data_IF_880918472279
#
_entry.id   IF_880918472279
#
_cell.length_a   1.000
_cell.length_b   1.000
_cell.length_c   1.000
_cell.angle_alpha   90.00
_cell.angle_beta   90.00
_cell.angle_gamma   90.00
#
_symmetry.space_group_name_H-M   'P 1'
#
loop_
_entity.id
_entity.type
_entity.pdbx_description
1 polymer ?
#
# COMPACT_ATOMS: atom_id res chain seq x y z
N UNK A 1 -28.34 -5.24 12.03
CA UNK A 1 -27.71 -5.63 12.33
C UNK A 1 -27.02 -6.19 10.65
N UNK A 2 -26.03 -4.97 10.05
CA UNK A 2 -25.98 -4.64 8.94
C UNK A 2 -24.41 -5.75 8.68
N UNK A 3 -25.00 -6.90 7.77
CA UNK A 3 -24.32 -8.11 7.56
C UNK A 3 -22.65 -7.79 7.10
N UNK A 4 -22.02 -6.84 7.46
CA UNK A 4 -20.57 -7.21 7.10
C UNK A 4 -19.99 -7.92 8.16
N UNK A 5 -19.50 -9.27 7.81
CA UNK A 5 -18.75 -10.02 8.61
C UNK A 5 -17.14 -8.99 8.76
N UNK A 6 -16.99 -9.52 9.52
CA UNK A 6 -15.10 -8.59 10.02
C UNK A 6 -14.26 -8.80 9.07
N UNK A 7 -13.72 -7.70 8.64
CA UNK A 7 -12.86 -7.41 7.39
C UNK A 7 -11.90 -8.18 7.56
N UNK A 8 -11.52 -8.90 6.16
CA UNK A 8 -10.75 -10.23 6.20
C UNK A 8 -9.72 -9.58 4.93
N UNK A 9 -8.18 -9.52 5.99
CA UNK A 9 -7.21 -8.80 4.78
C UNK A 9 -6.24 -10.56 4.51
N UNK A 10 -5.59 -10.54 3.20
CA UNK A 10 -5.15 -11.15 2.46
C UNK A 10 -3.76 -10.67 2.00
N UNK A 11 -2.92 -11.29 2.91
CA UNK A 11 -1.24 -10.76 2.57
C UNK A 11 -0.91 -11.95 1.21
N UNK A 12 -0.36 -10.72 0.48
CA UNK A 12 0.25 -11.39 -0.89
C UNK A 12 1.56 -10.74 -1.03
N UNK A 13 2.58 -11.44 -1.53
CA UNK A 13 3.87 -11.26 -1.79
C UNK A 13 3.56 -10.27 -3.63
N UNK A 14 4.68 -9.80 -4.02
CA UNK A 14 4.87 -9.02 -4.68
C UNK A 14 4.90 -10.18 -5.82
N UNK A 15 5.25 -11.67 -6.08
CA UNK A 15 5.53 -12.08 -6.49
C UNK A 15 4.29 -12.37 -7.52
N UNK A 16 3.53 -12.97 -6.51
CA UNK A 16 2.48 -13.57 -6.34
C UNK A 16 1.29 -13.05 -7.22
N UNK A 17 1.49 -11.90 -6.53
CA UNK A 17 0.51 -10.54 -7.43
C UNK A 17 1.03 -10.78 -8.82
N UNK A 18 2.03 -10.68 -9.27
CA UNK A 18 2.66 -10.08 -10.93
C UNK A 18 2.38 -11.68 -11.36
N UNK A 19 3.01 -13.01 -11.13
CA UNK A 19 2.27 -13.62 -11.57
C UNK A 19 0.80 -14.26 -12.24
N UNK A 20 -0.24 -13.45 -10.72
CA UNK A 20 -1.31 -13.79 -11.20
C UNK A 20 -1.70 -12.90 -12.75
N UNK A 21 -1.41 -11.32 -12.64
CA UNK A 21 -1.81 -10.40 -13.46
C UNK A 21 -1.48 -10.96 -14.55
N UNK A 22 0.13 -11.86 -14.64
CA UNK A 22 0.58 -11.73 -15.82
C UNK A 22 -0.01 -13.09 -16.55
N UNK A 23 -0.43 -14.02 -15.62
CA UNK A 23 -1.26 -15.34 -16.43
C UNK A 23 -2.67 -15.15 -17.01
N UNK A 24 -3.02 -13.86 -15.88
CA UNK A 24 -4.20 -13.48 -16.25
C UNK A 24 -4.45 -12.85 -18.03
N UNK A 25 -3.31 -13.09 -18.23
CA UNK A 25 -2.85 -12.08 -19.78
C UNK A 25 -2.98 -10.38 -19.33
N UNK A 26 -2.16 -9.85 -18.80
CA UNK A 26 -1.75 -8.69 -18.20
C UNK A 26 0.09 -8.57 -18.58
N UNK A 27 0.11 -7.48 -19.49
CA UNK A 27 1.46 -7.54 -19.55
C UNK A 27 1.69 -6.07 -18.43
N UNK A 28 2.38 -6.42 -17.31
CA UNK A 28 2.55 -5.61 -16.81
C UNK A 28 3.82 -4.81 -17.03
N UNK A 29 3.24 -3.15 -16.83
CA UNK A 29 4.16 -1.90 -17.43
C UNK A 29 5.00 -1.50 -16.37
N UNK A 30 4.68 -1.51 -15.48
CA UNK A 30 5.45 -0.81 -14.25
C UNK A 30 4.80 -1.07 -12.95
N UNK A 31 5.67 -1.03 -12.01
CA UNK A 31 5.59 -1.42 -10.59
C UNK A 31 6.03 -0.43 -9.78
N UNK A 32 4.81 0.49 -8.88
CA UNK A 32 5.16 1.87 -8.61
C UNK A 32 5.12 1.40 -6.84
N UNK A 33 5.88 1.95 -5.91
CA UNK A 33 5.88 1.50 -4.70
C UNK A 33 6.14 2.82 -3.52
N UNK A 34 4.91 3.44 -3.67
CA UNK A 34 4.63 4.65 -3.30
C UNK A 34 4.97 4.86 -1.61
N UNK A 35 5.81 5.84 -1.25
CA UNK A 35 5.98 6.11 -0.30
C UNK A 35 4.89 6.74 0.48
N UNK A 36 4.54 6.51 1.68
CA UNK A 36 3.79 7.77 2.20
C UNK A 36 4.27 9.10 2.57
N UNK A 37 4.29 9.85 1.53
CA UNK A 37 4.63 11.36 1.92
C UNK A 37 4.42 12.08 3.05
N UNK A 38 3.01 11.31 3.58
CA UNK A 38 2.35 11.92 4.93
C UNK A 38 3.27 11.58 6.24
N UNK A 39 4.05 10.83 5.76
CA UNK A 39 5.30 10.38 6.94
C UNK A 39 6.43 10.99 6.97
N UNK A 40 6.67 11.98 6.08
CA UNK A 40 8.12 13.01 6.10
C UNK A 40 7.52 14.12 6.73
N UNK A 41 8.45 14.59 7.75
CA UNK A 41 8.35 16.07 8.50
C UNK A 41 7.91 17.40 7.89
N UNK A 42 7.46 17.71 6.29
CA UNK A 42 6.87 18.71 5.59
C UNK A 42 5.97 18.59 6.06
N UNK A 43 5.00 17.51 6.15
CA UNK A 43 3.49 17.39 6.54
C UNK A 43 2.83 18.01 7.85
N UNK A 44 3.92 17.73 8.89
CA UNK A 44 3.78 18.65 10.21
C UNK A 44 3.63 20.04 9.93
N UNK A 45 4.68 20.59 8.83
CA UNK A 45 4.72 22.17 9.05
C UNK A 45 3.62 22.55 8.32
N UNK A 46 2.65 21.82 7.38
CA UNK A 46 1.52 22.40 6.90
C UNK A 46 0.26 22.28 7.68
N UNK A 47 0.27 21.64 8.91
CA UNK A 47 -1.32 21.82 9.31
C UNK A 47 -2.17 20.65 8.98
N UNK A 48 -1.82 19.48 7.84
CA UNK A 48 -2.68 18.35 7.75
C UNK A 48 -2.48 17.06 9.01
N UNK A 49 -2.53 16.81 9.32
CA UNK A 49 -3.17 15.59 10.39
C UNK A 49 -2.94 13.97 9.75
N UNK A 50 -1.76 13.68 9.58
CA UNK A 50 -1.61 12.54 9.48
C UNK A 50 -2.52 10.94 9.70
N UNK A 51 -3.21 10.34 9.06
CA UNK A 51 -4.27 9.18 9.25
C UNK A 51 -3.37 8.10 9.95
N UNK A 52 -2.08 8.13 10.05
CA UNK A 52 -0.97 7.36 10.97
C UNK A 52 -0.86 7.79 12.54
N UNK A 53 -1.66 7.95 13.35
CA UNK A 53 -2.02 8.33 14.72
C UNK A 53 -2.62 6.89 15.55
N UNK A 54 -1.95 7.05 16.92
CA UNK A 54 -1.85 6.57 17.85
C UNK A 54 -0.25 5.63 18.18
N UNK A 55 -0.51 5.00 19.79
CA UNK A 55 0.44 4.40 20.28
C UNK A 55 1.68 3.12 19.34
N UNK A 56 0.47 2.62 18.45
CA UNK A 56 1.07 1.53 17.65
C UNK A 56 1.76 2.13 16.61
N UNK A 57 1.70 3.18 15.58
CA UNK A 57 1.56 3.98 14.73
C UNK A 57 3.12 4.31 15.05
N UNK A 58 3.41 5.14 16.38
CA UNK A 58 3.83 5.96 17.00
C UNK A 58 5.65 4.74 17.33
N UNK A 59 5.05 3.99 18.24
CA UNK A 59 6.17 3.07 18.46
C UNK A 59 6.78 1.87 17.13
N UNK A 60 6.09 1.85 15.63
CA UNK A 60 6.48 1.23 14.34
C UNK A 60 7.14 2.45 13.74
N UNK A 61 6.90 4.14 13.83
CA UNK A 61 7.31 4.60 12.78
C UNK A 61 8.85 4.53 12.44
N UNK A 62 9.70 4.32 12.69
CA UNK A 62 10.78 4.16 12.15
C UNK A 62 11.12 2.72 11.50
N UNK A 63 10.10 1.76 11.36
CA UNK A 63 9.99 0.58 10.41
C UNK A 63 9.11 0.20 9.68
N UNK A 64 7.76 1.23 9.60
CA UNK A 64 6.93 1.79 8.95
C UNK A 64 7.22 2.97 7.91
N UNK A 65 8.12 3.55 8.30
CA UNK A 65 8.58 4.46 7.16
C UNK A 65 9.72 4.08 5.91
N UNK A 66 10.21 2.97 6.77
CA UNK A 66 11.25 2.20 5.16
C UNK A 66 10.82 1.37 4.87
N UNK A 67 9.29 1.21 4.49
CA UNK A 67 8.59 0.37 4.45
C UNK A 67 7.45 1.15 3.05
N UNK A 68 7.60 0.63 2.23
CA UNK A 68 6.16 0.96 0.93
C UNK A 68 4.87 0.93 1.68
N UNK A 69 3.88 2.30 1.00
CA UNK A 69 2.85 1.84 1.75
C UNK A 69 2.10 0.79 1.35
N UNK A 70 1.81 0.93 -0.36
CA UNK A 70 1.11 -0.09 -1.08
C UNK A 70 2.25 -0.43 -2.01
N UNK A 71 1.74 -1.17 -2.98
CA UNK A 71 2.78 -1.66 -3.96
C UNK A 71 1.29 -1.43 -4.93
N UNK A 72 1.79 -0.70 -6.32
CA UNK A 72 0.94 -0.24 -7.78
C UNK A 72 1.34 -0.87 -8.35
N UNK A 73 0.44 -1.81 -9.34
CA UNK A 73 1.07 -2.50 -10.91
C UNK A 73 0.25 -1.58 -11.79
N UNK A 74 0.77 -1.18 -12.73
CA UNK A 74 0.24 -0.53 -14.25
C UNK A 74 0.43 -1.33 -15.23
N UNK A 75 -0.52 -2.01 -15.68
CA UNK A 75 -0.80 -3.20 -16.38
C UNK A 75 -1.68 -3.15 -17.31
N UNK A 76 -1.72 -3.68 -18.70
CA UNK A 76 -2.09 -3.54 -20.06
C UNK A 76 -2.30 -4.83 -20.36
N UNK A 77 -4.09 -5.23 -20.08
CA UNK A 77 -4.82 -6.11 -20.94
C UNK A 77 -3.92 -6.71 -22.91
N UNK A 78 -3.57 -7.60 -22.62
CA UNK A 78 -3.57 -8.13 -23.79
C UNK A 78 -4.28 -8.98 -24.65
N UNK A 79 -4.68 -8.39 -25.68
CA UNK A 79 -5.66 -8.90 -26.45
C UNK A 79 -5.55 -10.17 -26.77
#
# INVERSE_FOLDING_TARGET
ADGHGPGMTFFRTYSEMFDLLTRSGFSVERVVEPFPHYLTDEMDAGGGKSPYVGSYWSASRERLSRMPFAIIYLARKTA
#
